data_IF_534973567747
#
_entry.id   IF_534973567747
#
_cell.length_a   1.000
_cell.length_b   1.000
_cell.length_c   1.000
_cell.angle_alpha   90.00
_cell.angle_beta   90.00
_cell.angle_gamma   90.00
#
_symmetry.space_group_name_H-M   'P 1'
#
loop_
_entity.id
_entity.type
_entity.pdbx_description
1 polymer ?
#
# COMPACT_ATOMS: atom_id res chain seq x y z
N UNK A 1 -14.47 -28.47 1.64
CA UNK A 1 -14.60 -27.90 3.29
C UNK A 1 -13.55 -26.49 2.92
N UNK A 2 -12.30 -26.29 2.44
CA UNK A 2 -12.32 -24.74 2.24
C UNK A 2 -12.85 -23.45 1.89
N UNK A 3 -13.66 -23.83 0.92
CA UNK A 3 -14.73 -23.10 0.75
C UNK A 3 -16.10 -22.46 1.70
N UNK A 4 -16.03 -22.78 2.37
CA UNK A 4 -17.64 -23.03 3.47
C UNK A 4 -16.42 -21.94 4.46
N UNK A 5 -15.03 -22.52 4.72
CA UNK A 5 -14.25 -21.47 5.66
C UNK A 5 -13.81 -20.23 5.13
N UNK A 6 -13.62 -20.18 3.74
CA UNK A 6 -13.85 -18.63 2.98
C UNK A 6 -14.90 -18.18 3.37
N UNK A 7 -15.96 -18.70 3.01
CA UNK A 7 -17.37 -17.87 2.94
C UNK A 7 -17.61 -17.33 4.69
N UNK A 8 -17.42 -17.92 5.90
CA UNK A 8 -17.62 -18.09 7.15
C UNK A 8 -16.63 -16.69 7.20
N UNK A 9 -15.08 -16.80 6.66
CA UNK A 9 -14.33 -15.64 7.33
C UNK A 9 -14.63 -14.34 6.57
N UNK A 10 -15.44 -14.67 5.41
CA UNK A 10 -15.90 -13.25 4.95
C UNK A 10 -16.93 -12.20 5.80
N UNK A 11 -17.94 -13.60 5.89
CA UNK A 11 -18.75 -12.74 6.55
C UNK A 11 -18.56 -12.21 8.06
N UNK A 12 -17.79 -13.48 8.75
CA UNK A 12 -17.16 -12.73 9.62
C UNK A 12 -16.09 -11.23 9.42
N UNK A 13 -15.61 -11.08 8.30
CA UNK A 13 -15.24 -9.63 8.36
C UNK A 13 -16.24 -8.64 8.08
N UNK A 14 -16.63 -9.07 7.03
CA UNK A 14 -18.39 -8.06 6.77
C UNK A 14 -18.94 -7.77 8.23
N UNK A 15 -19.10 -8.13 9.42
CA UNK A 15 -19.44 -8.26 10.45
C UNK A 15 -18.87 -7.23 11.26
N UNK A 16 -17.49 -7.26 11.52
CA UNK A 16 -17.19 -6.47 12.02
C UNK A 16 -16.84 -5.03 11.48
N UNK A 17 -17.42 -4.77 10.14
CA UNK A 17 -17.03 -3.42 9.31
C UNK A 17 -18.18 -2.81 9.87
N UNK A 18 -19.81 -3.66 10.26
CA UNK A 18 -20.67 -3.19 10.51
C UNK A 18 -20.42 -2.49 12.15
N UNK A 19 -20.00 -3.67 12.40
CA UNK A 19 -19.53 -3.20 13.96
C UNK A 19 -18.66 -1.84 14.19
N UNK A 20 -17.73 -1.49 13.35
CA UNK A 20 -17.00 -0.16 12.94
C UNK A 20 -17.83 0.71 12.36
N UNK A 21 -18.84 0.70 11.51
CA UNK A 21 -19.50 1.72 11.54
C UNK A 21 -20.61 2.11 12.45
N UNK A 22 -20.87 1.24 12.97
CA UNK A 22 -21.68 1.45 13.97
C UNK A 22 -20.75 2.42 15.12
N UNK A 23 -19.39 2.10 15.83
CA UNK A 23 -18.85 2.47 16.38
C UNK A 23 -18.44 4.40 15.85
N UNK A 24 -18.47 4.21 14.46
CA UNK A 24 -18.37 5.65 14.05
C UNK A 24 -19.34 6.53 13.88
N UNK A 25 -20.79 6.23 14.18
CA UNK A 25 -21.37 7.16 14.26
C UNK A 25 -21.49 7.25 15.97
N UNK A 26 -20.68 7.17 17.00
CA UNK A 26 -20.45 7.57 18.54
C UNK A 26 -19.62 8.06 18.64
N UNK A 27 -18.52 8.43 17.65
CA UNK A 27 -17.05 8.91 17.62
C UNK A 27 -17.32 10.40 17.31
N UNK A 28 -17.17 11.13 18.43
CA UNK A 28 -17.36 13.11 18.69
C UNK A 28 -16.34 13.54 17.87
N UNK A 29 -16.95 14.68 17.38
CA UNK A 29 -16.39 15.42 16.43
C UNK A 29 -15.92 16.97 16.87
N UNK A 30 -14.77 17.79 16.47
CA UNK A 30 -14.49 18.78 16.84
C UNK A 30 -14.93 19.98 16.12
N UNK A 31 -15.66 20.79 17.24
CA UNK A 31 -16.29 21.71 16.33
C UNK A 31 -16.24 23.04 16.98
N UNK A 32 -15.91 24.10 16.85
CA UNK A 32 -14.60 25.19 16.94
C UNK A 32 -13.98 24.95 18.05
N UNK A 33 -13.30 23.53 18.25
CA UNK A 33 -12.28 23.22 19.44
C UNK A 33 -12.82 22.50 20.49
N UNK A 34 -14.15 22.49 20.22
CA UNK A 34 -14.98 22.09 21.44
C UNK A 34 -15.54 20.47 20.91
N UNK A 35 -15.10 19.95 21.93
CA UNK A 35 -15.83 18.03 21.56
C UNK A 35 -17.12 18.53 21.57
N UNK A 36 -18.02 17.78 20.52
CA UNK A 36 -19.21 17.49 20.35
C UNK A 36 -19.53 16.20 20.98
N UNK A 37 -20.04 15.69 21.93
CA UNK A 37 -20.52 14.52 21.91
C UNK A 37 -22.71 14.02 21.95
N UNK A 38 -23.17 15.47 21.51
CA UNK A 38 -24.63 15.35 21.18
C UNK A 38 -24.58 14.01 20.17
N UNK A 39 -25.55 13.17 20.42
CA UNK A 39 -25.65 12.00 19.64
C UNK A 39 -26.52 12.28 18.42
N UNK A 40 -27.32 13.17 18.12
CA UNK A 40 -27.96 13.81 17.23
C UNK A 40 -27.27 14.59 15.84
N UNK A 41 -26.74 15.67 16.64
CA UNK A 41 -25.32 16.20 16.06
C UNK A 41 -24.72 15.39 15.29
N UNK A 42 -24.18 14.57 16.16
CA UNK A 42 -23.00 13.68 15.42
C UNK A 42 -23.50 12.78 14.18
N UNK A 43 -24.39 12.10 14.46
CA UNK A 43 -25.36 11.79 13.15
C UNK A 43 -25.65 12.08 11.78
N UNK A 44 -26.18 13.16 12.21
CA UNK A 44 -26.19 14.38 11.13
C UNK A 44 -24.76 15.06 10.39
N UNK A 45 -23.69 15.25 10.83
CA UNK A 45 -22.73 15.81 10.81
C UNK A 45 -22.21 14.37 10.00
N UNK A 46 -22.06 13.13 10.20
CA UNK A 46 -21.34 11.65 9.76
C UNK A 46 -22.30 11.29 8.44
N UNK A 47 -23.40 11.50 8.45
CA UNK A 47 -24.43 10.97 7.45
C UNK A 47 -24.28 12.50 6.34
N UNK A 48 -23.67 13.50 6.21
CA UNK A 48 -23.49 14.36 5.14
C UNK A 48 -21.62 13.99 4.78
N UNK A 49 -21.16 13.60 5.85
CA UNK A 49 -20.05 13.33 5.30
C UNK A 49 -19.75 12.33 3.98
N UNK A 50 -18.26 12.53 3.42
CA UNK A 50 -18.21 11.64 2.09
C UNK A 50 -18.05 10.36 2.95
N UNK A 51 -17.20 10.42 3.66
CA UNK A 51 -16.97 9.37 4.43
C UNK A 51 -18.08 8.19 4.72
N UNK A 52 -19.94 8.57 4.91
CA UNK A 52 -20.91 7.41 4.95
C UNK A 52 -21.04 7.33 3.98
N UNK A 53 -20.62 7.82 2.32
CA UNK A 53 -21.34 7.30 1.32
C UNK A 53 -20.07 5.97 0.68
N UNK A 54 -18.74 6.47 1.04
CA UNK A 54 -17.63 5.47 1.10
C UNK A 54 -18.27 3.97 2.13
N UNK A 55 -18.64 4.63 3.45
CA UNK A 55 -18.83 3.55 3.87
C UNK A 55 -20.11 2.51 3.95
N UNK A 56 -21.28 2.88 3.00
CA UNK A 56 -22.29 2.32 2.17
C UNK A 56 -22.04 1.42 1.38
N UNK A 57 -20.87 2.26 -0.01
CA UNK A 57 -20.44 1.50 -0.68
C UNK A 57 -19.45 0.39 -1.04
N UNK A 58 -18.79 0.01 0.77
CA UNK A 58 -18.37 -0.81 1.16
C UNK A 58 -19.09 -2.02 1.72
N UNK A 59 -20.43 -1.65 2.32
CA UNK A 59 -21.48 -2.54 3.07
C UNK A 59 -22.33 -3.12 1.62
N UNK A 60 -22.39 -3.01 0.37
CA UNK A 60 -22.91 -3.01 -0.28
C UNK A 60 -23.14 -4.64 -0.79
N UNK A 61 -24.10 -5.89 -0.72
CA UNK A 61 -23.66 -7.13 -0.69
C UNK A 61 -23.35 -7.37 -2.17
N UNK A 62 -22.39 -7.42 -2.62
CA UNK A 62 -22.04 -7.80 -4.06
C UNK A 62 -22.18 -9.12 -4.15
N UNK A 63 -22.22 -9.89 -2.97
CA UNK A 63 -22.12 -11.07 -3.37
C UNK A 63 -24.01 -11.43 -3.81
N UNK A 64 -24.81 -10.83 -3.37
CA UNK A 64 -26.19 -11.14 -4.32
C UNK A 64 -26.12 -10.89 -5.20
N UNK A 65 -25.15 -10.18 -6.28
CA UNK A 65 -25.00 -10.05 -7.70
C UNK A 65 -24.52 -10.94 -8.36
N UNK A 66 -23.65 -11.90 -7.38
CA UNK A 66 -23.04 -13.04 -7.92
C UNK A 66 -24.24 -14.34 -8.50
N UNK A 67 -25.35 -14.27 -7.70
CA UNK A 67 -26.27 -14.77 -7.88
C UNK A 67 -26.94 -14.93 -9.48
N UNK A 68 -26.50 -13.53 -10.21
CA UNK A 68 -27.25 -13.50 -11.33
C UNK A 68 -26.07 -13.17 -12.36
N UNK A 69 -25.23 -12.93 -11.83
CA UNK A 69 -24.11 -12.46 -13.22
C UNK A 69 -23.07 -13.88 -13.42
N UNK A 70 -23.24 -15.03 -12.20
CA UNK A 70 -22.31 -15.88 -12.26
C UNK A 70 -20.96 -15.92 -11.69
N UNK A 71 -20.05 -16.93 -11.46
CA UNK A 71 -19.06 -16.68 -10.52
C UNK A 71 -17.79 -15.92 -10.76
N UNK A 72 -17.64 -14.61 -11.09
CA UNK A 72 -16.58 -13.83 -11.38
C UNK A 72 -15.59 -12.94 -10.24
N UNK A 73 -14.44 -13.37 -10.22
CA UNK A 73 -13.74 -12.91 -8.89
C UNK A 73 -13.47 -11.70 -9.17
N UNK A 74 -13.27 -10.98 -10.61
CA UNK A 74 -13.37 -9.52 -10.74
C UNK A 74 -14.42 -8.97 -9.98
N UNK A 75 -15.78 -9.57 -9.19
CA UNK A 75 -16.46 -9.04 -8.18
C UNK A 75 -16.05 -8.80 -6.76
N UNK A 76 -15.14 -9.99 -6.53
CA UNK A 76 -14.75 -9.53 -5.29
C UNK A 76 -13.47 -8.62 -5.47
N UNK A 77 -13.03 -7.74 -6.11
CA UNK A 77 -12.28 -6.92 -6.24
C UNK A 77 -12.72 -5.33 -5.71
N UNK A 78 -14.03 -5.09 -5.34
CA UNK A 78 -14.67 -4.15 -5.21
C UNK A 78 -14.67 -4.04 -3.65
N UNK A 79 -14.42 -5.38 -2.69
CA UNK A 79 -14.05 -5.32 -1.46
C UNK A 79 -12.76 -4.54 -1.60
N UNK A 80 -11.93 -4.23 -2.28
CA UNK A 80 -10.76 -3.61 -2.32
C UNK A 80 -10.71 -1.85 -1.76
N UNK A 81 -12.22 -1.32 -2.13
CA UNK A 81 -12.74 -0.25 -1.18
C UNK A 81 -12.17 -0.16 -0.10
N UNK A 82 -12.61 -1.24 0.99
CA UNK A 82 -12.45 -0.90 2.27
C UNK A 82 -10.92 -0.70 2.47
N UNK A 83 -9.97 -0.77 1.74
CA UNK A 83 -8.32 -0.17 1.90
C UNK A 83 -8.05 1.40 2.35
N UNK A 84 -9.38 2.28 2.34
CA UNK A 84 -9.50 3.18 3.15
C UNK A 84 -9.49 3.41 4.16
N UNK A 85 -10.22 2.41 4.93
CA UNK A 85 -9.88 2.22 6.54
C UNK A 85 -8.96 1.79 6.99
N UNK A 86 -8.28 0.82 6.26
CA UNK A 86 -6.52 0.78 6.38
C UNK A 86 -5.78 1.82 6.75
N UNK A 87 -5.84 2.74 5.41
CA UNK A 87 -5.02 4.21 5.61
C UNK A 87 -5.93 4.64 6.69
N UNK A 88 -6.81 4.79 7.31
CA UNK A 88 -7.83 5.77 8.57
C UNK A 88 -7.12 4.94 9.72
N UNK A 89 -6.76 4.02 9.35
CA UNK A 89 -6.01 2.71 10.87
C UNK A 89 -4.29 3.17 11.43
N UNK A 90 -4.44 2.82 9.95
CA UNK A 90 -2.60 3.59 9.51
C UNK A 90 -2.13 4.97 10.07
N UNK A 91 -2.79 6.00 9.70
CA UNK A 91 -2.67 7.22 10.45
C UNK A 91 -2.97 7.53 11.28
N UNK A 92 -3.79 7.14 12.60
CA UNK A 92 -3.69 7.16 13.72
C UNK A 92 -3.35 6.72 14.41
N UNK A 93 -2.71 4.80 14.25
CA UNK A 93 -1.48 4.36 14.87
C UNK A 93 -0.51 5.23 14.27
N UNK A 94 0.44 6.12 13.67
CA UNK A 94 1.26 6.50 13.71
C UNK A 94 1.08 7.91 14.70
N UNK A 95 0.02 8.28 14.61
CA UNK A 95 0.25 9.56 16.04
C UNK A 95 0.08 9.15 17.28
N UNK A 96 -0.11 8.04 17.77
CA UNK A 96 -0.12 7.43 18.85
C UNK A 96 0.68 6.22 19.49
N UNK A 97 1.89 6.48 18.02
CA UNK A 97 2.96 5.48 18.54
C UNK A 97 4.19 6.61 19.23
N UNK A 98 4.59 6.12 19.82
CA UNK A 98 5.96 6.86 20.67
C UNK A 98 7.24 6.60 19.80
N UNK A 99 7.46 6.08 18.64
CA UNK A 99 8.58 5.64 17.89
C UNK A 99 7.76 5.77 16.24
N UNK A 100 7.32 7.00 16.22
CA UNK A 100 7.32 7.78 14.43
C UNK A 100 8.13 7.32 13.61
N UNK A 101 9.30 7.01 13.54
CA UNK A 101 10.30 6.36 12.79
C UNK A 101 10.26 5.08 12.67
N UNK A 102 9.68 3.67 13.45
CA UNK A 102 10.22 2.47 13.35
C UNK A 102 8.81 1.99 12.92
N UNK A 103 7.45 2.88 13.18
CA UNK A 103 6.05 2.98 12.63
C UNK A 103 6.30 3.53 11.10
N UNK A 104 7.13 4.30 10.55
CA UNK A 104 6.68 4.81 9.43
C UNK A 104 7.75 3.45 8.16
N UNK A 105 8.56 3.16 8.84
CA UNK A 105 9.25 2.22 7.91
C UNK A 105 8.07 0.87 7.87
N UNK A 106 7.85 0.61 8.77
CA UNK A 106 6.40 -0.90 8.69
C UNK A 106 5.87 -0.71 8.09
N UNK A 107 4.69 0.56 7.99
CA UNK A 107 4.14 0.94 7.15
C UNK A 107 4.52 1.06 5.48
N UNK A 108 5.91 1.26 5.10
CA UNK A 108 6.71 1.65 3.61
C UNK A 108 6.59 -0.47 3.38
N UNK A 109 6.86 -0.73 4.43
CA UNK A 109 7.56 -2.29 3.91
C UNK A 109 6.26 -3.54 3.63
N UNK A 110 5.18 -2.98 4.19
CA UNK A 110 3.99 -2.92 4.23
C UNK A 110 3.66 -2.88 2.59
N UNK A 111 3.18 -1.78 2.42
CA UNK A 111 2.76 -1.27 1.25
C UNK A 111 3.66 -1.94 -0.24
N UNK A 112 4.72 -2.01 0.04
CA UNK A 112 5.85 -2.76 -0.96
C UNK A 112 5.14 -4.03 -0.88
N UNK A 113 4.71 -5.24 0.18
CA UNK A 113 4.69 -6.28 -0.14
C UNK A 113 3.13 -6.46 -0.59
N UNK A 114 1.99 -5.70 -0.32
CA UNK A 114 0.75 -5.58 -0.94
C UNK A 114 1.18 -5.21 -2.89
N UNK A 115 2.42 -4.18 -3.03
CA UNK A 115 2.77 -3.81 -4.18
C UNK A 115 3.03 -4.81 -4.90
N UNK A 116 3.83 -5.72 -4.91
CA UNK A 116 4.34 -7.15 -4.89
C UNK A 116 3.70 -8.31 -5.56
N UNK A 117 3.25 -8.58 -4.20
CA UNK A 117 1.45 -9.33 -4.49
C UNK A 117 0.81 -9.07 -5.76
N UNK A 118 0.00 -7.63 -5.69
CA UNK A 118 -0.92 -7.30 -7.03
C UNK A 118 -0.12 -7.66 -8.09
N UNK A 119 1.64 -6.97 -8.41
CA UNK A 119 1.90 -7.41 -9.26
C UNK A 119 2.13 -8.94 -9.78
N UNK A 120 2.07 -9.42 -9.05
CA UNK A 120 2.55 -11.00 -9.07
C UNK A 120 0.97 -11.48 -9.52
N UNK A 121 -0.13 -11.37 -8.91
CA UNK A 121 -1.71 -11.48 -8.93
C UNK A 121 -2.10 -11.32 -10.63
N UNK A 122 -1.89 -9.86 -11.41
CA UNK A 122 -1.98 -8.82 -12.12
C UNK A 122 -1.84 -9.89 -13.18
N UNK A 123 -0.12 -10.37 -13.30
CA UNK A 123 0.34 -10.94 -14.30
C UNK A 123 0.07 -12.55 -13.99
N UNK A 124 -0.48 -13.03 -13.15
CA UNK A 124 -1.52 -14.57 -12.99
C UNK A 124 -2.34 -14.41 -13.72
N UNK A 125 -3.10 -13.08 -13.65
CA UNK A 125 -4.63 -12.77 -14.10
C UNK A 125 -4.25 -13.07 -15.89
N UNK A 126 -3.66 -12.22 -16.35
CA UNK A 126 -3.19 -11.86 -17.87
C UNK A 126 -2.96 -12.96 -18.48
N UNK A 127 -2.19 -13.97 -17.94
CA UNK A 127 -1.71 -15.13 -17.84
C UNK A 127 -2.86 -15.66 -18.13
N UNK A 128 -3.65 -16.02 -17.43
CA UNK A 128 -4.69 -17.27 -17.46
C UNK A 128 -5.68 -16.94 -18.44
N UNK A 129 -5.74 -15.05 -18.88
CA UNK A 129 -6.69 -14.79 -19.88
C UNK A 129 -6.57 -14.94 -21.20
N UNK A 130 -5.13 -15.54 -21.55
CA UNK A 130 -4.25 -15.98 -22.78
C UNK A 130 -4.09 -14.15 -23.34
N UNK A 131 -3.85 -13.52 -22.46
CA UNK A 131 -3.74 -11.90 -22.79
C UNK A 131 -3.23 -10.99 -23.68
N UNK A 132 -1.96 -12.03 -24.14
CA UNK A 132 -1.73 -11.86 -25.44
C UNK A 132 -1.39 -12.69 -26.60
N UNK A 133 -1.81 -13.88 -26.59
CA UNK A 133 -1.66 -14.47 -27.58
C UNK A 133 -0.44 -15.19 -27.41
N UNK A 134 0.53 -15.57 -26.57
CA UNK A 134 2.05 -16.24 -26.19
C UNK A 134 1.53 -17.39 -25.28
N UNK A 135 1.60 -18.46 -25.49
CA UNK A 135 1.73 -19.50 -24.70
C UNK A 135 3.25 -20.09 -24.46
N UNK A 136 3.31 -20.47 -23.26
CA UNK A 136 4.44 -20.30 -22.82
C UNK A 136 5.56 -19.39 -22.67
N UNK A 137 5.58 -18.00 -22.44
CA UNK A 137 6.43 -16.76 -22.46
C UNK A 137 7.19 -17.05 -21.08
N UNK A 138 7.16 -17.45 -19.96
CA UNK A 138 7.54 -17.61 -18.80
C UNK A 138 8.02 -18.92 -18.45
N UNK A 139 6.76 -19.67 -18.38
CA UNK A 139 6.62 -21.34 -17.73
C UNK A 139 6.27 -21.89 -19.50
N UNK A 140 7.00 -23.49 -19.46
CA UNK A 140 6.84 -24.47 -20.25
C UNK A 140 5.61 -25.05 -19.36
N UNK A 141 4.57 -25.67 -20.46
CA UNK A 141 3.19 -26.69 -20.71
C UNK A 141 3.53 -27.72 -19.67
N UNK A 142 4.60 -27.85 -18.76
CA UNK A 142 5.11 -29.18 -17.99
C UNK A 142 4.84 -29.45 -16.84
N UNK A 143 5.03 -28.54 -16.01
CA UNK A 143 4.92 -28.35 -14.13
C UNK A 143 3.24 -27.67 -13.17
N UNK A 144 2.30 -28.59 -14.12
CA UNK A 144 0.71 -27.36 -13.94
C UNK A 144 -0.26 -27.75 -13.06
N UNK A 145 -0.15 -29.25 -12.17
CA UNK A 145 -0.94 -28.75 -10.97
C UNK A 145 -0.81 -28.31 -10.13
N UNK A 146 0.22 -27.51 -9.90
CA UNK A 146 0.20 -26.85 -8.35
C UNK A 146 -0.09 -25.74 -8.30
N UNK A 147 -0.82 -25.14 -7.97
CA UNK A 147 -1.42 -23.43 -7.95
C UNK A 147 -0.44 -22.80 -6.83
N UNK A 148 0.13 -23.18 -5.85
CA UNK A 148 1.07 -22.72 -5.21
C UNK A 148 2.38 -22.53 -5.77
N UNK A 149 2.69 -23.36 -6.33
CA UNK A 149 4.16 -23.57 -7.46
C UNK A 149 3.55 -22.38 -8.57
N UNK A 150 2.83 -22.41 -8.90
CA UNK A 150 2.46 -21.50 -10.11
C UNK A 150 2.43 -20.17 -9.62
N UNK A 151 2.03 -19.71 -8.59
CA UNK A 151 2.22 -18.56 -7.43
C UNK A 151 3.42 -18.18 -7.07
N UNK A 152 3.94 -18.76 -6.74
CA UNK A 152 5.24 -18.54 -6.49
C UNK A 152 6.33 -18.47 -7.39
N UNK A 153 5.99 -18.82 -8.84
CA UNK A 153 6.92 -18.84 -9.79
C UNK A 153 6.74 -17.22 -10.30
N UNK A 154 5.49 -16.48 -10.44
CA UNK A 154 4.45 -15.60 -10.83
C UNK A 154 4.94 -14.30 -9.91
N UNK A 155 5.12 -14.50 -8.29
CA UNK A 155 5.78 -13.71 -7.82
C UNK A 155 6.90 -13.66 -7.97
N UNK A 156 7.68 -14.57 -8.01
CA UNK A 156 9.07 -14.54 -8.16
C UNK A 156 9.51 -13.22 -9.35
N UNK A 157 8.96 -13.82 -10.70
CA UNK A 157 9.20 -13.24 -11.78
C UNK A 157 8.71 -11.83 -11.98
N UNK A 158 7.50 -11.38 -11.37
CA UNK A 158 7.31 -9.83 -11.67
C UNK A 158 8.22 -9.43 -10.04
N UNK A 159 8.81 -10.02 -9.32
CA UNK A 159 9.79 -9.29 -8.04
C UNK A 159 11.17 -9.11 -8.92
N UNK A 160 11.51 -9.61 -9.70
CA UNK A 160 12.79 -9.79 -10.48
C UNK A 160 12.64 -8.62 -11.56
N UNK A 161 11.61 -8.58 -11.70
CA UNK A 161 11.11 -7.43 -12.88
C UNK A 161 10.90 -6.25 -12.49
N UNK A 162 10.26 -5.97 -11.35
CA UNK A 162 9.61 -4.34 -10.46
C UNK A 162 11.22 -4.46 -9.73
N UNK A 163 11.96 -5.00 -9.11
CA UNK A 163 13.31 -4.88 -8.72
C UNK A 163 14.60 -4.39 -9.12
N UNK A 164 14.09 -4.49 -10.70
CA UNK A 164 15.49 -4.14 -11.88
C UNK A 164 16.72 -5.27 -11.95
N UNK A 165 16.47 -6.09 -11.43
CA UNK A 165 16.89 -7.50 -11.05
C UNK A 165 16.65 -8.50 -11.83
N UNK A 166 18.04 -8.12 -13.27
CA UNK A 166 17.22 -8.43 -14.90
C UNK A 166 18.03 -9.62 -15.06
N UNK A 167 17.24 -10.66 -15.64
CA UNK A 167 17.39 -12.02 -16.71
C UNK A 167 15.92 -12.12 -17.06
N UNK A 168 15.38 -11.24 -18.09
CA UNK A 168 14.04 -11.47 -18.50
C UNK A 168 14.06 -12.32 -19.49
N UNK A 169 13.18 -13.08 -19.43
CA UNK A 169 13.09 -13.50 -21.13
C UNK A 169 12.26 -12.46 -22.15
N UNK A 170 13.13 -12.56 -23.39
CA UNK A 170 12.70 -11.40 -24.30
C UNK A 170 10.73 -11.88 -24.51
N UNK A 171 10.37 -10.56 -24.36
CA UNK A 171 8.73 -10.46 -25.18
C UNK A 171 8.77 -10.91 -26.35
N UNK A 172 7.73 -11.73 -27.20
CA UNK A 172 7.48 -12.01 -28.37
C UNK A 172 6.20 -10.87 -28.71
N UNK A 173 5.25 -10.71 -27.45
CA UNK A 173 3.80 -10.04 -28.32
C UNK A 173 4.18 -8.12 -28.29
N UNK A 174 3.56 -7.35 -28.84
CA UNK A 174 3.38 -6.39 -28.36
C UNK A 174 2.88 -5.63 -27.17
N UNK A 175 1.82 -6.75 -26.64
CA UNK A 175 1.31 -6.06 -25.23
C UNK A 175 2.34 -6.52 -23.98
N UNK A 176 2.98 -7.73 -24.79
CA UNK A 176 4.08 -7.99 -23.75
C UNK A 176 5.09 -7.04 -23.64
N UNK A 177 5.80 -6.27 -24.48
CA UNK A 177 6.63 -5.22 -24.41
C UNK A 177 6.00 -4.20 -23.60
N UNK A 178 4.69 -3.58 -24.09
CA UNK A 178 4.00 -2.56 -23.25
C UNK A 178 4.08 -3.22 -21.64
N UNK A 179 3.74 -4.04 -21.39
CA UNK A 179 3.76 -4.66 -19.86
C UNK A 179 4.90 -4.30 -19.37
N UNK A 180 5.79 -5.48 -19.71
CA UNK A 180 7.33 -4.96 -19.25
C UNK A 180 7.73 -4.13 -19.17
N UNK A 181 7.90 -2.95 -20.03
CA UNK A 181 8.14 -1.62 -19.88
C UNK A 181 7.27 -0.55 -18.83
N UNK A 182 5.97 -0.57 -18.89
CA UNK A 182 5.04 -0.13 -17.74
C UNK A 182 5.92 -0.75 -16.01
N UNK A 183 5.68 -2.00 -16.36
CA UNK A 183 6.16 -2.67 -14.93
C UNK A 183 7.79 -2.27 -14.54
N UNK A 184 8.48 -1.50 -15.73
CA UNK A 184 9.80 -1.59 -15.41
C UNK A 184 10.02 0.01 -14.96
N UNK A 185 9.22 0.97 -15.44
CA UNK A 185 8.92 2.35 -14.91
C UNK A 185 8.74 2.35 -13.55
N UNK A 186 7.27 1.92 -13.65
CA UNK A 186 6.91 1.75 -12.32
C UNK A 186 7.61 1.23 -10.73
N UNK A 187 8.70 0.28 -11.22
CA UNK A 187 9.69 -0.55 -10.46
C UNK A 187 10.48 0.32 -10.26
N UNK A 188 11.38 1.28 -11.52
CA UNK A 188 12.39 2.22 -11.14
C UNK A 188 12.11 3.52 -10.00
N UNK A 189 10.94 3.71 -10.60
CA UNK A 189 9.95 4.93 -9.45
C UNK A 189 9.61 4.48 -8.08
N UNK A 190 9.37 2.99 -7.90
CA UNK A 190 9.10 2.32 -6.88
C UNK A 190 10.79 2.53 -6.18
N UNK A 191 12.10 2.17 -6.69
CA UNK A 191 13.10 2.07 -6.27
C UNK A 191 13.49 3.08 -5.60
N UNK A 192 13.33 4.24 -6.51
CA UNK A 192 13.49 5.75 -6.28
C UNK A 192 13.01 6.07 -4.95
N UNK A 193 11.93 6.04 -4.62
CA UNK A 193 11.36 6.25 -3.83
C UNK A 193 11.56 5.53 -2.13
N UNK A 194 11.58 4.07 -2.07
CA UNK A 194 12.36 3.40 -1.05
C UNK A 194 13.26 4.26 -1.32
N UNK A 195 14.91 4.58 -1.90
CA UNK A 195 16.27 5.16 -1.25
C UNK A 195 15.30 6.27 -0.82
N UNK A 196 14.82 7.21 -1.08
CA UNK A 196 14.37 8.42 -0.78
C UNK A 196 13.82 8.43 0.93
N UNK A 197 13.22 7.35 1.00
CA UNK A 197 12.55 7.26 2.24
C UNK A 197 13.71 6.34 3.37
N UNK A 198 14.67 5.42 2.76
CA UNK A 198 15.43 5.37 3.86
C UNK A 198 16.64 6.32 3.91
N UNK A 199 16.82 7.22 3.33
CA UNK A 199 17.58 8.94 2.85
C UNK A 199 17.17 9.60 4.66
N UNK A 200 15.78 9.58 4.07
CA UNK A 200 14.45 10.37 5.16
C UNK A 200 15.38 9.61 6.55
N UNK A 201 14.73 8.88 6.66
CA UNK A 201 15.67 8.26 8.26
C UNK A 201 16.82 8.57 8.32
N UNK A 202 17.66 8.19 7.49
CA UNK A 202 19.30 8.25 7.83
C UNK A 202 19.39 9.94 8.00
N UNK A 203 18.75 10.86 7.65
CA UNK A 203 18.93 12.40 7.92
C UNK A 203 18.41 12.65 9.31
N UNK A 204 16.81 12.18 9.65
CA UNK A 204 16.62 12.22 10.73
C UNK A 204 16.86 11.67 11.80
N UNK A 205 17.54 10.50 11.73
CA UNK A 205 18.46 9.95 13.42
C UNK A 205 19.95 10.86 13.31
N UNK A 206 20.43 10.81 12.31
CA UNK A 206 21.87 11.50 12.35
C UNK A 206 21.55 13.28 12.66
N UNK A 207 20.57 13.88 12.81
CA UNK A 207 20.33 14.93 12.87
C UNK A 207 20.67 15.70 14.10
N UNK A 208 20.59 14.55 15.02
CA UNK A 208 20.86 14.97 16.68
C UNK A 208 22.10 15.35 16.78
N UNK A 209 23.28 14.09 16.07
CA UNK A 209 24.60 14.11 16.40
C UNK A 209 25.72 14.93 15.25
N UNK A 210 24.57 15.58 14.17
CA UNK A 210 25.05 16.89 13.34
C UNK A 210 24.99 18.05 14.06
N UNK A 211 24.02 18.20 14.39
CA UNK A 211 23.82 19.71 15.26
C UNK A 211 24.59 19.67 16.35
N UNK A 212 25.03 18.25 17.41
CA UNK A 212 26.03 18.37 18.37
C UNK A 212 27.58 18.58 17.67
N UNK A 213 27.61 18.03 16.81
CA UNK A 213 29.24 17.80 15.97
C UNK A 213 29.82 19.69 15.31
N UNK A 214 28.14 20.22 14.72
CA UNK A 214 28.10 21.22 14.66
C UNK A 214 28.78 22.18 15.34
N UNK A 215 27.83 22.35 17.01
CA UNK A 215 28.42 23.10 17.32
C UNK A 215 29.83 23.29 18.06
N UNK A 216 30.38 21.44 18.50
CA UNK A 216 31.77 21.31 18.64
C UNK A 216 32.40 21.58 17.58
N UNK A 217 32.25 21.82 16.26
CA UNK A 217 33.49 22.47 15.30
C UNK A 217 33.38 24.27 15.47
N UNK A 218 32.16 24.58 15.87
CA UNK A 218 32.27 25.76 16.10
C UNK A 218 32.53 26.66 17.19
N UNK A 219 33.53 25.49 18.09
CA UNK A 219 33.62 25.87 19.61
C UNK A 219 35.29 25.97 19.17
N UNK A 220 35.67 24.93 18.64
CA UNK A 220 37.06 24.84 18.48
C UNK A 220 37.61 25.44 17.37
N UNK A 221 36.77 26.24 16.14
CA UNK A 221 37.11 26.85 15.32
C UNK A 221 37.01 27.77 15.62
N UNK A 222 37.04 28.84 16.17
CA UNK A 222 36.83 30.17 16.03
C UNK A 222 37.19 31.26 15.36
N UNK A 223 38.63 30.85 14.31
CA UNK A 223 39.05 31.58 13.55
C UNK A 223 38.41 31.36 11.98
N UNK A 224 38.21 30.24 12.09
CA UNK A 224 37.05 30.49 10.73
C UNK A 224 36.11 31.64 10.17
N UNK A 225 35.36 31.83 11.46
CA UNK A 225 34.38 32.64 11.59
C UNK A 225 34.69 34.23 11.21
N UNK A 226 36.01 34.26 11.93
CA UNK A 226 36.63 35.68 11.98
C UNK A 226 37.24 35.98 10.62
N UNK A 227 37.84 34.81 9.88
CA UNK A 227 38.86 35.13 8.19
C UNK A 227 37.10 35.26 7.37
N UNK A 228 35.95 35.12 7.33
CA UNK A 228 35.02 35.39 6.60
C UNK A 228 35.01 37.08 6.94
N UNK A 229 34.54 37.34 7.83
CA UNK A 229 34.42 38.69 8.20
C UNK A 229 35.77 39.76 7.92
N UNK A 230 36.87 38.96 7.52
CA UNK A 230 38.10 40.32 7.04
C UNK A 230 38.64 40.07 5.78
N UNK A 231 37.60 39.16 4.65
CA UNK A 231 37.79 38.52 3.25
C UNK A 231 37.08 39.54 2.67
N UNK A 232 35.85 41.07 3.11
CA UNK A 232 35.36 41.69 2.56
C UNK A 232 35.19 43.07 2.96
N UNK A 233 36.80 43.06 3.67
CA UNK A 233 37.41 44.48 3.26
C UNK A 233 38.85 44.54 2.98
#
# INVERSE_FOLDING_TARGET
DSILVWFCLDYFADFLYIVDILFHFRTGYLEDGVLQTDSTKLRTHYMNSTVFYIDCLCLLPLDILYLSIGFNSILRSFRLVKIYRFWAFMDRTERHTNYPNLFRSTSLIHYLLVIFHWNGCLYRIIYKNNGFGSKNWVFGDGETADVVKQYLQSYYWCTLALTTIGDLPRPRSKGEYVFVILQLLFGLLLFATVLGHVANIVTSVSAARKEFQGKLTSIFNPNSTHTSNLSID
#
